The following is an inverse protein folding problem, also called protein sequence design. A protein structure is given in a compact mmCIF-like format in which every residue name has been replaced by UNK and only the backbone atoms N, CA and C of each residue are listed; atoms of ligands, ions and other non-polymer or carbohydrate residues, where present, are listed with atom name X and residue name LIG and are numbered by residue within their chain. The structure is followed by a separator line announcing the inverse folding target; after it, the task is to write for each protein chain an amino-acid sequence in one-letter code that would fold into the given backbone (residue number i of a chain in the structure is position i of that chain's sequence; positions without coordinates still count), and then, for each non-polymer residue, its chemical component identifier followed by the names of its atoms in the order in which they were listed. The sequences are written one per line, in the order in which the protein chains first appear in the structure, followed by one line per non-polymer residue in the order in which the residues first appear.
data_IF_992300552718
#
_entry.id   IF_992300552718
#
_cell.length_a   1.000
_cell.length_b   1.000
_cell.length_c   1.000
_cell.angle_alpha   90.00
_cell.angle_beta   90.00
_cell.angle_gamma   90.00
#
_symmetry.space_group_name_H-M   'P 1'
#
loop_
_entity.id
_entity.type
_entity.pdbx_description
1 polymer ?
#
# COMPACT_ATOMS: atom_id res chain seq x y z
N UNK A 1 -3.45 -3.82 9.98
CA UNK A 1 -3.33 -3.71 8.57
C UNK A 1 -4.39 -2.98 8.12
N UNK A 2 -5.72 -3.14 8.76
CA UNK A 2 -6.74 -3.30 8.43
C UNK A 2 -7.43 -1.40 8.17
N UNK A 3 -6.61 -0.70 9.93
CA UNK A 3 -6.99 0.05 10.40
C UNK A 3 -5.89 1.19 9.93
N UNK A 4 -4.29 0.78 9.48
CA UNK A 4 -3.68 1.67 9.66
C UNK A 4 -3.25 2.12 8.32
N UNK A 5 -3.51 1.90 7.18
CA UNK A 5 -2.62 1.72 6.24
C UNK A 5 -3.79 2.80 5.09
N UNK A 6 -5.01 2.75 5.45
CA UNK A 6 -5.76 2.99 3.84
C UNK A 6 -7.27 3.94 4.36
N UNK A 7 -7.71 4.09 5.42
CA UNK A 7 -8.48 4.62 5.45
C UNK A 7 -8.32 6.19 6.05
N UNK A 8 -7.71 7.06 5.07
CA UNK A 8 -7.29 8.60 5.19
C UNK A 8 -8.70 9.08 5.77
N UNK A 9 -9.86 8.75 6.15
CA UNK A 9 -10.97 9.25 6.13
C UNK A 9 -11.08 8.69 7.89
N UNK A 10 -10.72 7.47 8.54
CA UNK A 10 -11.24 6.90 9.52
C UNK A 10 -9.63 7.35 10.28
N UNK A 11 -8.43 7.98 10.43
CA UNK A 11 -7.54 8.17 10.72
C UNK A 11 -7.78 9.71 10.97
N UNK A 12 -8.07 10.84 10.07
CA UNK A 12 -8.51 11.84 9.94
C UNK A 12 -9.53 12.64 10.67
N UNK A 13 -10.99 11.22 10.87
CA UNK A 13 -12.32 11.43 11.71
C UNK A 13 -11.60 10.89 12.98
N UNK A 14 -11.02 10.01 13.67
CA UNK A 14 -10.61 9.38 14.68
C UNK A 14 -10.18 10.73 15.38
N UNK A 15 -8.58 11.47 14.70
CA UNK A 15 -7.92 12.15 15.42
C UNK A 15 -8.69 13.69 15.26
N UNK A 16 -10.05 13.89 14.64
CA UNK A 16 -10.92 15.01 15.33
C UNK A 16 -11.84 14.62 16.20
N UNK A 17 -11.84 13.91 16.37
CA UNK A 17 -12.88 13.38 17.89
C UNK A 17 -14.34 13.19 17.23
N UNK A 18 -14.56 12.79 15.55
CA UNK A 18 -15.27 12.53 15.06
C UNK A 18 -16.10 10.91 15.16
N UNK A 19 -15.04 10.41 15.36
CA UNK A 19 -15.39 8.49 15.45
C UNK A 19 -14.93 7.94 16.81
N UNK A 20 -15.38 7.71 17.96
CA UNK A 20 -15.17 6.93 18.91
C UNK A 20 -15.06 5.04 18.59
N UNK A 21 -14.21 5.19 19.04
CA UNK A 21 -13.76 3.13 19.33
C UNK A 21 -15.20 3.51 20.50
N UNK A 22 -15.64 2.30 20.42
CA UNK A 22 -16.24 1.54 21.64
C UNK A 22 -14.90 1.02 22.61
N UNK A 23 -14.77 1.65 24.16
CA UNK A 23 -14.04 1.60 25.22
C UNK A 23 -13.16 0.06 24.97
N UNK A 24 -14.01 -1.18 25.02
CA UNK A 24 -13.75 -2.72 24.73
C UNK A 24 -13.52 -3.15 23.24
N UNK A 25 -13.15 -2.24 22.69
CA UNK A 25 -12.75 -2.72 21.21
C UNK A 25 -11.22 -3.24 21.38
N UNK A 26 -11.11 -4.62 21.11
CA UNK A 26 -10.03 -5.41 21.08
C UNK A 26 -9.49 -6.07 19.88
N UNK A 27 -8.26 -6.02 19.07
CA UNK A 27 -8.29 -7.07 18.22
C UNK A 27 -7.34 -8.30 18.88
N UNK A 28 -7.97 -9.42 18.89
CA UNK A 28 -7.49 -10.39 18.97
C UNK A 28 -6.19 -11.28 18.40
N UNK A 29 -4.99 -11.64 18.95
CA UNK A 29 -3.86 -11.43 18.23
C UNK A 29 -3.68 -13.31 18.66
N UNK A 30 -2.95 -13.66 17.60
CA UNK A 30 -1.78 -14.63 18.76
C UNK A 30 -1.25 -14.23 19.48
N UNK A 31 -0.72 -13.30 19.68
CA UNK A 31 0.08 -12.27 21.07
C UNK A 31 -0.76 -11.92 22.19
N UNK A 32 -2.25 -11.80 22.02
CA UNK A 32 -3.06 -11.24 22.80
C UNK A 32 -3.73 -10.66 22.58
N UNK A 33 -4.46 -10.16 23.39
CA UNK A 33 -5.76 -8.83 23.14
C UNK A 33 -4.71 -7.53 22.94
N UNK A 34 -5.23 -6.81 21.49
CA UNK A 34 -4.48 -5.30 21.31
C UNK A 34 -5.88 -4.56 21.92
N UNK A 35 -5.85 -3.78 22.69
CA UNK A 35 -6.75 -2.64 22.87
C UNK A 35 -6.72 -1.54 21.98
N UNK A 36 -7.36 -1.28 21.35
CA UNK A 36 -7.37 -0.54 19.69
C UNK A 36 -7.27 1.22 20.22
N UNK A 37 -7.77 1.45 21.47
CA UNK A 37 -7.63 2.88 22.02
C UNK A 37 -6.51 3.36 22.53
N UNK A 38 -5.29 2.41 22.74
CA UNK A 38 -4.33 2.72 22.88
C UNK A 38 -3.20 3.03 21.31
N UNK A 39 -3.79 2.32 20.54
CA UNK A 39 -3.23 2.85 18.90
C UNK A 39 -3.66 3.93 18.27
N UNK A 40 -4.60 4.95 19.20
CA UNK A 40 -4.80 6.02 18.80
C UNK A 40 -4.32 7.33 19.37
N UNK A 41 -3.18 7.26 19.70
CA UNK A 41 -2.32 8.61 20.54
C UNK A 41 -2.51 9.39 19.14
N UNK A 42 -2.15 10.82 19.92
CA UNK A 42 -1.95 12.05 18.75
C UNK A 42 -1.24 12.04 17.93
N UNK A 43 -0.33 10.92 18.38
CA UNK A 43 1.06 10.91 17.44
C UNK A 43 0.96 9.93 16.23
N UNK A 44 -0.39 9.41 15.72
CA UNK A 44 -0.02 7.89 15.46
C UNK A 44 0.47 8.64 13.24
N UNK A 45 1.09 8.23 13.14
CA UNK A 45 1.80 9.01 12.19
C UNK A 45 1.64 8.11 11.04
N UNK A 46 1.16 6.78 11.06
CA UNK A 46 0.86 5.69 10.27
C UNK A 46 2.11 5.35 9.64
N UNK A 47 2.09 4.24 8.49
CA UNK A 47 2.86 4.21 7.63
C UNK A 47 1.98 4.13 6.48
N UNK A 48 1.30 4.89 5.28
CA UNK A 48 0.66 4.77 4.64
C UNK A 48 1.75 4.88 3.12
N UNK A 49 2.31 3.51 3.28
CA UNK A 49 3.08 3.20 2.07
C UNK A 49 2.56 1.34 1.53
N UNK A 50 2.19 1.21 0.20
CA UNK A 50 2.00 0.09 -0.12
C UNK A 50 3.17 -0.93 0.06
N UNK A 51 4.02 -0.61 -0.82
CA UNK A 51 4.99 -2.27 -0.63
C UNK A 51 6.75 -1.45 -0.19
N UNK A 52 6.93 -2.05 0.86
CA UNK A 52 8.14 -1.31 1.52
C UNK A 52 9.29 -2.81 1.04
N UNK A 53 10.44 -2.24 0.63
CA UNK A 53 11.40 -3.53 0.37
C UNK A 53 12.34 -3.63 1.04
N UNK A 54 12.40 -3.22 2.35
CA UNK A 54 13.35 -3.47 3.32
C UNK A 54 13.90 -2.21 4.04
N UNK A 55 14.92 -2.43 4.61
CA UNK A 55 15.72 -1.23 4.79
C UNK A 55 17.63 -1.25 4.39
N UNK A 56 18.27 -0.14 4.94
CA UNK A 56 19.55 -0.01 4.31
C UNK A 56 20.14 -1.31 4.63
N UNK A 57 19.96 -2.62 4.57
CA UNK A 57 20.81 -3.87 4.38
C UNK A 57 21.89 -3.83 3.50
N UNK A 58 22.64 -4.66 4.12
CA UNK A 58 23.94 -5.05 3.13
C UNK A 58 24.26 -5.81 2.51
N UNK A 59 23.30 -6.95 2.14
CA UNK A 59 23.05 -7.77 1.65
C UNK A 59 22.90 -7.28 0.07
N UNK A 60 23.88 -7.23 -0.59
CA UNK A 60 24.02 -6.96 -2.18
C UNK A 60 23.40 -8.40 -2.71
N UNK A 61 23.71 -9.39 -2.33
CA UNK A 61 23.23 -10.74 -2.99
C UNK A 61 22.01 -11.03 -3.91
N UNK A 62 21.44 -10.81 -2.86
CA UNK A 62 19.55 -10.90 -3.03
C UNK A 62 19.23 -10.23 -4.31
N UNK A 63 18.07 -10.77 -4.38
CA UNK A 63 17.52 -10.41 -6.15
C UNK A 63 15.68 -10.54 -5.43
N UNK A 64 15.16 -9.14 -5.29
CA UNK A 64 13.55 -9.37 -4.93
C UNK A 64 13.22 -9.03 -6.14
N UNK A 65 11.95 -10.15 -6.33
CA UNK A 65 11.06 -9.92 -7.82
C UNK A 65 9.82 -9.54 -7.06
N UNK A 66 9.20 -8.82 -7.85
CA UNK A 66 8.45 -7.77 -7.81
C UNK A 66 7.04 -7.97 -8.99
N UNK A 67 6.20 -9.50 -9.09
CA UNK A 67 5.48 -9.73 -10.40
C UNK A 67 3.99 -9.69 -10.21
N UNK A 68 3.19 -8.62 -10.94
CA UNK A 68 1.56 -8.79 -10.69
C UNK A 68 1.17 -7.99 -9.90
N UNK A 69 1.81 -6.83 -8.91
CA UNK A 69 1.61 -6.92 -8.19
C UNK A 69 0.54 -5.24 -8.18
N UNK A 70 -0.22 -4.88 -7.34
CA UNK A 70 -1.04 -4.01 -7.50
C UNK A 70 -1.07 -3.02 -6.16
N UNK A 71 -0.73 -1.40 -6.67
CA UNK A 71 -0.68 -0.74 -5.25
C UNK A 71 -1.35 0.10 -5.45
N UNK A 72 -2.22 1.23 -4.76
CA UNK A 72 -3.39 2.48 -4.81
C UNK A 72 -3.83 2.88 -3.79
N UNK A 73 -3.92 4.14 -3.85
CA UNK A 73 -4.90 5.04 -2.71
C UNK A 73 -4.12 5.25 -1.36
N UNK A 74 -2.46 5.13 -1.48
CA UNK A 74 -1.66 4.95 -0.52
C UNK A 74 -1.43 6.64 -0.17
N UNK A 75 -1.54 7.11 1.14
CA UNK A 75 -0.82 8.67 1.28
C UNK A 75 0.22 9.23 0.81
N UNK A 76 1.20 8.05 1.20
CA UNK A 76 2.88 8.43 0.83
C UNK A 76 3.37 7.79 -0.86
N UNK A 77 3.47 6.36 -0.48
CA UNK A 77 3.85 5.51 -1.89
C UNK A 77 3.65 4.14 -1.99
N UNK A 78 3.43 4.15 -3.11
CA UNK A 78 2.77 2.88 -3.62
C UNK A 78 3.67 1.72 -3.67
N UNK A 79 5.04 1.99 -4.21
CA UNK A 79 6.00 1.02 -4.26
C UNK A 79 7.03 1.67 -3.55
N UNK A 80 7.80 1.18 -2.77
CA UNK A 80 8.92 2.26 -1.91
C UNK A 80 10.14 1.26 -1.62
N UNK A 81 11.51 2.24 -2.36
CA UNK A 81 12.31 0.81 -2.21
C UNK A 81 13.32 1.23 -0.65
N UNK A 82 12.37 2.14 0.18
CA UNK A 82 12.81 2.12 1.91
C UNK A 82 13.98 2.22 2.08
N UNK A 83 14.93 3.26 1.38
CA UNK A 83 16.41 3.13 1.57
C UNK A 83 16.87 1.65 1.14
N UNK A 84 16.23 0.72 0.84
CA UNK A 84 17.04 -0.41 0.35
C UNK A 84 18.21 -0.41 -1.11
N UNK A 85 19.41 -1.19 -1.15
CA UNK A 85 20.25 -1.05 -2.02
C UNK A 85 20.20 -2.63 -2.22
N UNK A 86 19.40 -3.02 -1.79
CA UNK A 86 19.03 -4.93 -2.87
C UNK A 86 18.56 -4.56 -4.02
N UNK A 87 19.01 -5.13 -5.10
CA UNK A 87 18.62 -5.27 -6.61
C UNK A 87 16.89 -6.05 -6.54
N UNK A 88 16.31 -5.14 -7.11
CA UNK A 88 14.69 -5.58 -7.46
C UNK A 88 14.86 -5.87 -9.21
N UNK A 89 13.69 -6.59 -9.38
CA UNK A 89 12.66 -6.63 -10.80
C UNK A 89 11.48 -6.25 -10.69
N UNK A 90 10.98 -5.96 -11.27
CA UNK A 90 9.53 -5.69 -11.34
C UNK A 90 8.92 -5.93 -13.15
N UNK A 91 7.77 -6.40 -13.10
CA UNK A 91 7.22 -6.85 -14.15
C UNK A 91 5.50 -6.73 -14.20
N UNK A 92 4.90 -6.49 -14.63
CA UNK A 92 3.23 -6.12 -14.68
C UNK A 92 3.05 -5.84 -13.41
N UNK A 93 3.60 -4.93 -13.05
CA UNK A 93 3.49 -3.68 -11.63
C UNK A 93 2.34 -2.53 -12.04
N UNK A 94 1.17 -2.57 -11.30
CA UNK A 94 0.03 -1.28 -11.69
C UNK A 94 0.47 -0.55 -10.05
N UNK A 95 0.36 1.32 -10.30
CA UNK A 95 0.29 1.80 -9.03
C UNK A 95 -0.27 3.12 -9.49
N UNK A 96 -1.50 3.49 -8.61
CA UNK A 96 -1.95 4.84 -8.86
C UNK A 96 -2.62 5.53 -7.80
N UNK A 97 -3.40 6.34 -7.64
CA UNK A 97 -3.55 7.23 -6.84
C UNK A 97 -3.08 7.56 -5.11
N UNK A 98 -1.03 7.31 -5.09
CA UNK A 98 -0.60 7.24 -4.31
C UNK A 98 0.31 8.83 -4.28
N UNK A 99 0.48 9.01 -3.05
CA UNK A 99 1.61 10.07 -3.34
C UNK A 99 2.90 10.04 -4.23
N UNK A 100 3.33 8.85 -4.40
CA UNK A 100 4.04 8.50 -5.10
C UNK A 100 3.65 6.89 -5.53
N UNK A 101 3.96 7.02 -6.79
CA UNK A 101 3.16 5.70 -7.51
C UNK A 101 4.59 4.43 -7.12
N UNK A 102 5.68 4.97 -7.68
CA UNK A 102 6.85 4.42 -7.58
C UNK A 102 8.02 5.21 -6.95
N UNK A 103 8.95 5.05 -5.58
CA UNK A 103 9.56 5.88 -5.49
C UNK A 103 10.95 4.75 -5.00
N UNK A 104 11.76 4.96 -5.81
CA UNK A 104 13.43 4.41 -6.18
C UNK A 104 14.67 5.67 -5.97
N UNK A 105 14.43 5.91 -5.31
CA UNK A 105 15.54 7.04 -5.31
C UNK A 105 17.24 6.51 -5.18
N UNK A 106 17.50 5.38 -4.48
CA UNK A 106 18.38 4.70 -4.35
C UNK A 106 18.63 3.12 -4.89
N UNK A 107 17.54 2.68 -5.57
CA UNK A 107 17.21 1.43 -6.01
C UNK A 107 17.53 0.79 -7.10
N UNK A 108 18.66 -0.41 -6.93
CA UNK A 108 18.70 -0.68 -8.03
C UNK A 108 18.28 -1.89 -8.74
N UNK A 109 17.25 -1.17 -9.74
CA UNK A 109 16.47 -1.92 -10.63
C UNK A 109 17.24 -2.73 -11.93
N UNK A 110 17.12 -4.23 -11.74
CA UNK A 110 18.08 -4.71 -12.62
C UNK A 110 16.94 -5.36 -13.89
N UNK A 111 15.78 -5.32 -14.02
CA UNK A 111 14.56 -5.40 -14.83
C UNK A 111 13.34 -5.00 -14.13
N UNK A 112 12.46 -3.83 -15.48
CA UNK A 112 11.11 -3.66 -15.59
C UNK A 112 10.94 -3.20 -16.86
N UNK A 113 9.37 -4.03 -16.61
CA UNK A 113 8.84 -4.29 -17.56
C UNK A 113 7.07 -3.99 -17.46
N UNK A 114 6.60 -3.97 -18.32
CA UNK A 114 4.90 -3.16 -18.01
C UNK A 114 4.53 -2.78 -16.60
N UNK A 115 5.51 -1.76 -16.52
CA UNK A 115 4.82 -0.75 -15.31
C UNK A 115 4.08 0.33 -15.55
N UNK A 116 2.99 0.09 -15.14
CA UNK A 116 2.34 1.52 -15.58
C UNK A 116 1.83 2.14 -13.96
N UNK A 117 1.75 3.53 -14.12
CA UNK A 117 1.46 4.60 -13.08
C UNK A 117 0.96 5.80 -13.41
N UNK A 118 -0.52 6.18 -12.99
CA UNK A 118 -0.61 6.82 -13.22
C UNK A 118 -1.48 7.90 -11.82
N UNK A 119 -2.26 9.03 -11.91
CA UNK A 119 -2.56 10.02 -10.86
C UNK A 119 -2.01 9.99 -9.81
N UNK A 120 -0.45 10.08 -9.74
CA UNK A 120 0.33 10.15 -8.01
C UNK A 120 0.11 11.99 -8.28
N UNK A 121 0.14 11.94 -6.86
CA UNK A 121 0.27 13.61 -5.97
C UNK A 121 1.46 13.53 -6.54
N UNK A 122 2.75 13.25 -7.02
CA UNK A 122 3.68 13.58 -7.67
C UNK A 122 4.81 12.86 -7.95
N UNK A 123 5.39 13.13 -9.04
CA UNK A 123 6.14 12.61 -9.75
C UNK A 123 7.29 11.98 -9.51
N UNK A 124 7.11 10.41 -9.65
CA UNK A 124 7.76 9.42 -9.45
C UNK A 124 8.99 9.62 -9.88
N UNK A 125 9.78 8.94 -8.26
CA UNK A 125 11.37 8.65 -8.39
C UNK A 125 12.05 6.98 -8.70
N UNK A 126 12.39 7.07 -10.11
CA UNK A 126 12.92 5.65 -10.43
C UNK A 126 14.05 6.11 -11.36
N UNK A 127 14.99 5.28 -11.54
CA UNK A 127 16.34 5.41 -12.46
C UNK A 127 15.65 5.41 -13.83
N UNK A 128 16.87 5.76 -14.68
CA UNK A 128 16.76 6.39 -15.62
C UNK A 128 16.51 5.09 -16.72
N UNK A 129 16.85 4.18 -15.98
CA UNK A 129 16.62 2.74 -16.90
C UNK A 129 15.45 1.98 -16.90
N UNK A 130 14.27 2.68 -16.07
CA UNK A 130 13.12 2.29 -15.48
C UNK A 130 12.05 3.06 -16.19
N UNK A 131 11.39 2.60 -16.97
CA UNK A 131 10.02 3.21 -17.64
C UNK A 131 8.65 2.86 -17.05
N UNK A 132 8.12 3.86 -16.16
CA UNK A 132 6.57 4.32 -16.20
C UNK A 132 5.84 4.52 -17.02
N UNK A 133 4.80 3.48 -17.28
CA UNK A 133 4.02 3.90 -18.73
C UNK A 133 2.70 4.65 -18.11
N UNK A 134 2.47 5.47 -18.49
CA UNK A 134 0.82 6.06 -18.02
C UNK A 134 0.12 5.70 -18.99
N UNK A 135 -1.46 4.57 -18.70
CA UNK A 135 -1.92 4.86 -19.54
C UNK A 135 -3.11 5.63 -20.02
N UNK A 136 -3.90 5.57 -21.45
CA UNK A 136 -4.73 5.99 -21.75
C UNK A 136 -5.78 6.48 -20.68
N UNK A 137 -6.23 7.26 -20.92
CA UNK A 137 -8.01 7.67 -20.03
C UNK A 137 -9.25 6.23 -19.70
N UNK A 138 -9.11 6.06 -21.16
CA UNK A 138 -9.69 4.41 -21.01
C UNK A 138 -9.51 3.50 -20.11
N UNK A 139 -8.05 2.98 -20.53
CA UNK A 139 -7.28 2.14 -19.54
C UNK A 139 -7.31 2.36 -18.17
N UNK A 140 -7.24 3.36 -17.80
CA UNK A 140 -7.22 4.04 -16.38
C UNK A 140 -8.62 3.81 -16.10
N UNK A 141 -10.06 4.30 -16.47
CA UNK A 141 -10.93 3.58 -16.02
C UNK A 141 -11.26 2.36 -15.71
N UNK A 142 -10.79 1.44 -16.78
CA UNK A 142 -10.95 0.13 -16.74
C UNK A 142 -10.43 -0.59 -15.78
N UNK A 143 -8.82 -0.03 -15.36
CA UNK A 143 -8.15 -0.53 -14.42
C UNK A 143 -8.95 0.24 -13.30
N UNK A 144 -9.46 0.85 -12.46
CA UNK A 144 -10.38 0.94 -11.82
C UNK A 144 -11.07 0.45 -11.25
N UNK A 145 -12.25 0.05 -12.96
CA UNK A 145 -13.47 -0.44 -12.65
C UNK A 145 -12.98 -1.97 -12.24
N UNK A 146 -12.24 -2.43 -12.47
CA UNK A 146 -11.52 -3.79 -12.32
C UNK A 146 -11.32 -3.89 -10.67
N UNK A 147 -10.56 -3.16 -10.25
CA UNK A 147 -9.88 -2.86 -8.75
C UNK A 147 -11.11 -2.74 -7.82
N UNK A 148 -12.21 -2.21 -8.14
CA UNK A 148 -13.27 -1.66 -7.75
C UNK A 148 -14.19 -3.13 -7.28
N UNK A 149 -14.03 -4.01 -8.47
CA UNK A 149 -14.73 -5.40 -8.25
C UNK A 149 -14.49 -6.03 -7.76
N UNK A 150 -13.50 -6.55 -7.64
CA UNK A 150 -12.16 -7.06 -7.06
C UNK A 150 -12.45 -6.75 -5.31
N UNK A 151 -12.17 -5.35 -5.29
CA UNK A 151 -12.61 -4.72 -4.07
C UNK A 151 -13.75 -5.45 -3.42
N UNK A 152 -14.74 -5.18 -4.00
CA UNK A 152 -15.92 -5.83 -3.28
C UNK A 152 -16.60 -7.11 -3.31
N UNK A 153 -16.15 -7.62 -4.03
CA UNK A 153 -15.59 -9.76 -4.25
C UNK A 153 -15.24 -9.77 -3.03
N UNK A 154 -13.66 -9.33 -2.64
CA UNK A 154 -13.29 -9.84 -1.68
C UNK A 154 -13.82 -9.06 -0.42
N UNK A 155 -14.31 -7.89 -0.22
CA UNK A 155 -15.18 -7.27 1.09
C UNK A 155 -16.91 -8.77 1.88
N UNK A 156 -17.01 -8.73 0.29
CA UNK A 156 -18.10 -9.72 0.37
C UNK A 156 -17.85 -10.96 0.96
N UNK A 157 -16.74 -11.41 0.22
CA UNK A 157 -16.47 -13.23 0.54
C UNK A 157 -16.06 -13.20 2.24
N UNK A 158 -15.72 -11.74 2.84
CA UNK A 158 -14.81 -11.43 4.26
C UNK A 158 -16.60 -11.27 5.05
N UNK A 159 -17.30 -10.98 4.19
CA UNK A 159 -18.63 -10.61 5.36
C UNK A 159 -19.45 -12.16 5.19
N UNK A 160 -19.07 -12.43 4.51
CA UNK A 160 -19.82 -14.49 4.51
C UNK A 160 -18.77 -15.15 5.58
N UNK A 161 -17.41 -14.96 5.83
CA UNK A 161 -16.72 -15.56 7.12
C UNK A 161 -16.71 -15.28 7.72
N UNK A 162 -17.67 -14.58 8.25
CA UNK A 162 -17.93 -14.42 10.30
C UNK A 162 -18.47 -15.59 10.15
N UNK A 163 -17.82 -15.96 11.71
CA UNK A 163 -18.06 -17.18 12.11
C UNK A 163 -19.54 -17.05 13.03
N UNK A 164 -20.08 -18.09 12.85
CA UNK A 164 -21.48 -17.15 13.52
C UNK A 164 -20.66 -18.38 15.21
N UNK A 165 -21.05 -17.25 16.01
CA UNK A 165 -21.20 -17.39 16.97
C UNK A 165 -19.67 -17.48 17.68
N UNK A 166 -18.85 -17.56 18.12
CA UNK A 166 -18.47 -16.91 19.59
C UNK A 166 -18.26 -16.04 20.48
#
# INVERSE_FOLDING_TARGET
ELISNQDKNFVSNYNKGNFSLPTDSFINTSAGKINLSSWTGSNYDGNPNGFKFGSAYTDKTSLRTVKNCLSFGHGRKGFDNNNSTVKASFENCVSFDNGYNYYFPTFSVSKASDMLGFNGKSKDKVPSSVSVTTPTDSAQKSIRSKVEATRKSIVSQCNNNVIPGE
#
